data_IF_420054605012
#
_entry.id   IF_420054605012
#
_cell.length_a   1.000
_cell.length_b   1.000
_cell.length_c   1.000
_cell.angle_alpha   90.00
_cell.angle_beta   90.00
_cell.angle_gamma   90.00
#
_symmetry.space_group_name_H-M   'P 1'
#
loop_
_entity.id
_entity.type
_entity.pdbx_description
1 polymer ?
#
# COMPACT_ATOMS: atom_id res chain seq x y z
N UNK A 1 1.58 -7.60 14.41
CA UNK A 1 1.35 -8.58 15.79
C UNK A 1 2.35 -9.24 16.34
N UNK A 2 2.66 -9.88 15.47
CA UNK A 2 3.56 -11.02 15.92
C UNK A 2 4.89 -10.62 16.55
N UNK A 3 5.45 -9.17 16.96
CA UNK A 3 6.26 -8.30 17.13
C UNK A 3 5.84 -7.93 18.98
N UNK A 4 4.63 -7.94 19.28
CA UNK A 4 3.85 -7.15 20.68
C UNK A 4 3.70 -8.44 21.47
N UNK A 5 4.41 -7.72 22.87
CA UNK A 5 4.04 -8.32 23.88
C UNK A 5 3.09 -7.76 24.87
N UNK A 6 2.05 -8.80 25.12
CA UNK A 6 1.55 -8.44 26.17
C UNK A 6 1.91 -7.78 27.30
N UNK A 7 2.07 -6.63 27.99
CA UNK A 7 2.32 -5.13 29.22
C UNK A 7 3.26 -4.18 28.69
N UNK A 8 4.06 -4.74 27.24
CA UNK A 8 5.01 -3.71 26.39
C UNK A 8 3.84 -2.06 26.24
N UNK A 9 4.61 -0.80 26.04
CA UNK A 9 3.86 0.05 25.75
C UNK A 9 3.72 0.18 24.23
N UNK A 10 2.23 0.46 24.51
CA UNK A 10 1.68 0.79 22.23
C UNK A 10 3.03 1.37 21.44
N UNK A 11 3.60 0.74 20.41
CA UNK A 11 4.54 1.64 19.70
C UNK A 11 3.60 3.26 19.32
N UNK A 12 4.76 4.15 19.13
CA UNK A 12 4.52 5.02 18.92
C UNK A 12 4.12 5.06 17.48
N UNK A 13 3.10 5.89 16.99
CA UNK A 13 2.72 5.87 15.69
C UNK A 13 2.91 7.19 14.86
N UNK A 14 3.78 7.96 15.70
CA UNK A 14 3.85 9.76 15.17
C UNK A 14 5.35 9.00 14.35
N UNK A 15 5.79 9.35 13.09
CA UNK A 15 6.89 9.35 12.39
C UNK A 15 7.94 10.36 13.20
N UNK A 16 7.96 11.30 13.77
CA UNK A 16 8.48 12.18 14.57
C UNK A 16 8.99 11.87 15.88
N UNK A 17 8.58 11.22 16.60
CA UNK A 17 8.80 10.69 17.79
C UNK A 17 9.56 9.23 17.76
N UNK A 18 9.51 8.42 16.36
CA UNK A 18 10.44 7.60 16.31
C UNK A 18 11.73 7.67 16.98
N UNK A 19 12.52 6.87 17.62
CA UNK A 19 13.85 6.91 18.03
C UNK A 19 14.83 6.82 16.60
N UNK A 20 16.12 7.91 17.27
CA UNK A 20 16.94 8.43 15.96
C UNK A 20 17.66 7.33 15.31
N UNK A 21 18.09 6.19 16.42
CA UNK A 21 18.51 4.96 15.72
C UNK A 21 17.84 3.99 14.69
N UNK A 22 16.71 4.32 14.35
CA UNK A 22 15.73 3.38 13.12
C UNK A 22 15.89 4.57 11.76
N UNK A 23 15.50 5.92 12.05
CA UNK A 23 15.88 7.07 11.02
C UNK A 23 17.29 6.65 10.38
N UNK A 24 18.45 6.47 11.33
CA UNK A 24 19.55 6.28 10.69
C UNK A 24 20.22 4.98 9.95
N UNK A 25 19.28 4.21 10.23
CA UNK A 25 19.70 2.60 9.24
C UNK A 25 19.23 2.68 7.65
N UNK A 26 18.50 4.00 7.71
CA UNK A 26 17.66 4.43 6.53
C UNK A 26 18.33 5.42 5.62
N UNK A 27 18.67 6.55 6.02
CA UNK A 27 19.03 7.91 6.02
C UNK A 27 20.54 8.11 6.05
N UNK A 28 21.30 7.21 6.00
CA UNK A 28 23.13 7.01 5.96
C UNK A 28 23.22 7.37 4.53
N UNK A 29 22.50 7.70 3.19
CA UNK A 29 22.93 8.10 2.01
C UNK A 29 22.84 9.57 1.62
N UNK A 30 23.69 10.08 1.05
CA UNK A 30 23.92 11.26 0.52
C UNK A 30 22.69 12.09 0.34
N UNK A 31 22.14 13.18 0.65
CA UNK A 31 20.84 13.76 0.27
C UNK A 31 20.82 14.14 -1.34
N UNK A 32 21.48 14.59 -1.98
CA UNK A 32 21.74 14.65 -3.28
C UNK A 32 21.66 13.06 -4.13
N UNK A 33 22.50 11.85 -3.57
CA UNK A 33 21.91 11.04 -4.21
C UNK A 33 20.92 10.25 -4.37
N UNK A 34 20.17 10.70 -3.07
CA UNK A 34 18.66 9.98 -2.55
C UNK A 34 17.79 10.90 -3.44
N UNK A 35 18.18 12.10 -3.62
CA UNK A 35 17.31 13.38 -5.03
C UNK A 35 17.40 12.48 -6.21
N UNK A 36 18.50 11.78 -6.61
CA UNK A 36 19.15 11.83 -7.88
C UNK A 36 18.35 10.46 -8.58
N UNK A 37 18.49 9.10 -6.95
CA UNK A 37 17.47 7.86 -7.23
C UNK A 37 16.54 8.07 -7.35
N UNK A 38 15.41 9.12 -6.65
CA UNK A 38 14.23 9.29 -6.72
C UNK A 38 13.84 9.81 -8.02
N UNK A 39 14.80 11.28 -8.28
CA UNK A 39 14.61 11.05 -9.96
C UNK A 39 14.41 10.22 -10.77
N UNK A 40 15.37 9.10 -10.57
CA UNK A 40 15.67 8.05 -11.51
C UNK A 40 14.84 6.80 -11.60
N UNK A 41 14.07 6.78 -10.56
CA UNK A 41 13.08 5.79 -9.96
C UNK A 41 14.14 4.64 -9.17
N UNK A 42 15.31 4.61 -9.07
CA UNK A 42 15.87 3.29 -8.21
C UNK A 42 15.83 3.02 -7.28
N UNK A 43 14.92 4.11 -6.45
CA UNK A 43 14.77 4.05 -5.00
C UNK A 43 13.40 3.13 -4.30
N UNK A 44 12.66 2.21 -5.23
CA UNK A 44 11.83 1.74 -5.18
C UNK A 44 11.80 0.23 -4.77
N UNK A 45 12.53 -0.04 -4.86
CA UNK A 45 12.48 -1.61 -4.65
C UNK A 45 11.21 -2.33 -3.42
N UNK A 46 10.05 -2.73 -4.09
CA UNK A 46 9.12 -3.46 -3.27
C UNK A 46 9.63 -3.71 -1.81
N UNK A 47 10.59 -4.32 -1.64
CA UNK A 47 11.00 -4.93 -0.33
C UNK A 47 10.94 -3.20 0.69
N UNK A 48 12.17 -3.07 0.31
CA UNK A 48 12.15 -1.08 0.47
C UNK A 48 10.76 -0.49 1.20
N UNK A 49 9.68 -0.19 0.13
CA UNK A 49 8.43 0.17 0.36
C UNK A 49 7.78 -0.47 1.63
N UNK A 50 7.96 -1.89 1.46
CA UNK A 50 7.24 -2.95 2.29
C UNK A 50 7.87 -2.61 3.65
N UNK A 51 8.93 -2.85 4.17
CA UNK A 51 9.46 -2.47 5.44
C UNK A 51 9.81 -0.88 6.22
N UNK A 52 9.47 0.12 4.63
CA UNK A 52 9.05 1.21 5.18
C UNK A 52 7.62 1.54 6.03
N UNK A 53 6.72 1.29 5.02
CA UNK A 53 5.24 0.67 5.76
C UNK A 53 5.05 0.00 6.86
N UNK A 54 5.36 -1.09 6.93
CA UNK A 54 5.65 -1.55 8.23
C UNK A 54 6.04 -1.18 9.47
N UNK A 55 7.26 -0.13 9.25
CA UNK A 55 7.46 1.05 10.75
C UNK A 55 6.32 1.81 10.90
N UNK A 56 5.57 1.99 10.45
CA UNK A 56 4.28 3.11 10.77
C UNK A 56 3.05 2.40 10.97
N UNK A 57 2.82 2.14 11.77
CA UNK A 57 1.99 1.13 12.20
C UNK A 57 0.56 2.42 12.32
N UNK A 58 -0.43 1.89 11.98
CA UNK A 58 -1.83 2.50 12.38
C UNK A 58 -2.03 3.08 13.84
N UNK A 59 -2.48 4.25 13.98
CA UNK A 59 -2.29 4.67 15.44
C UNK A 59 -3.93 3.98 15.51
N UNK A 60 -4.44 3.29 16.71
CA UNK A 60 -5.89 2.75 17.59
C UNK A 60 -6.00 4.36 18.83
N UNK A 61 -6.46 4.81 18.46
CA UNK A 61 -7.34 5.58 19.51
C UNK A 61 -7.75 4.96 20.70
N UNK A 62 -6.82 5.24 21.69
CA UNK A 62 -7.13 4.07 22.86
C UNK A 62 -6.31 3.20 23.15
N UNK A 63 -5.29 2.65 21.94
CA UNK A 63 -4.76 1.34 22.07
C UNK A 63 -5.36 -0.05 22.17
N UNK A 64 -4.42 -0.79 22.30
CA UNK A 64 -5.74 -2.57 22.09
C UNK A 64 -4.95 -2.64 23.70
N UNK A 65 -5.91 -3.86 24.22
CA UNK A 65 -5.98 -4.15 25.54
C UNK A 65 -5.08 -5.68 25.33
N UNK A 66 -4.43 -5.94 26.23
CA UNK A 66 -3.43 -7.07 26.30
C UNK A 66 -4.39 -8.53 25.84
N UNK A 67 -5.83 -8.48 26.27
CA UNK A 67 -6.47 -9.30 26.13
C UNK A 67 -6.80 -9.59 24.52
N UNK A 68 -7.31 -8.47 24.10
CA UNK A 68 -7.33 -8.30 22.00
C UNK A 68 -6.12 -8.54 22.07
N UNK A 69 -5.33 -8.36 22.19
CA UNK A 69 -3.68 -8.51 21.56
C UNK A 69 -3.66 -9.87 21.71
N UNK A 70 -3.55 -10.87 22.58
CA UNK A 70 -3.96 -12.12 22.70
C UNK A 70 -4.79 -12.60 21.84
N UNK A 71 -5.92 -12.58 21.58
CA UNK A 71 -7.35 -12.69 20.87
C UNK A 71 -6.56 -12.84 19.64
N UNK A 72 -6.30 -11.69 18.78
CA UNK A 72 -5.14 -11.17 17.69
C UNK A 72 -4.43 -12.12 17.41
N UNK A 73 -3.49 -12.22 17.98
CA UNK A 73 -2.43 -13.60 17.83
C UNK A 73 -2.86 -14.57 17.69
N UNK A 74 -4.12 -15.10 18.29
CA UNK A 74 -4.33 -16.33 18.60
C UNK A 74 -4.89 -16.67 16.92
N UNK A 75 -5.64 -15.49 16.61
CA UNK A 75 -5.93 -15.23 14.76
C UNK A 75 -5.51 -15.98 13.87
N UNK A 76 -5.70 -16.81 13.17
CA UNK A 76 -4.22 -17.34 11.90
C UNK A 76 -4.64 -16.73 10.64
N UNK A 77 -4.09 -15.92 10.21
CA UNK A 77 -3.85 -15.07 9.51
C UNK A 77 -4.73 -13.23 9.01
N UNK A 78 -4.21 -12.31 8.24
CA UNK A 78 -4.97 -11.01 8.05
C UNK A 78 -6.18 -11.06 8.15
N UNK A 79 -6.95 -11.98 7.23
CA UNK A 79 -8.69 -12.20 7.17
C UNK A 79 -9.33 -12.74 8.51
N UNK A 80 -8.47 -13.18 9.05
CA UNK A 80 -9.38 -13.74 10.18
C UNK A 80 -9.23 -12.95 11.33
N UNK A 81 -7.87 -12.07 11.17
CA UNK A 81 -7.47 -10.83 12.89
C UNK A 81 -8.82 -9.76 12.13
N UNK A 82 -9.16 -9.57 11.17
CA UNK A 82 -10.24 -8.62 10.75
C UNK A 82 -11.49 -8.61 10.79
N UNK A 83 -11.84 -10.07 10.93
CA UNK A 83 -13.05 -10.65 10.94
C UNK A 83 -13.18 -10.64 12.41
N UNK A 84 -12.52 -10.92 12.75
CA UNK A 84 -12.33 -10.71 14.45
C UNK A 84 -12.63 -9.71 15.52
N UNK A 85 -12.09 -8.95 15.27
CA UNK A 85 -12.53 -7.03 14.97
C UNK A 85 -13.71 -6.87 14.49
N UNK A 86 -13.87 -6.80 13.43
CA UNK A 86 -15.35 -7.12 12.91
C UNK A 86 -16.56 -7.66 13.90
N UNK A 87 -16.64 -8.88 14.26
CA UNK A 87 -17.77 -9.33 15.17
C UNK A 87 -17.23 -8.89 16.66
N UNK A 88 -16.32 -8.53 16.82
CA UNK A 88 -15.88 -8.02 18.61
C UNK A 88 -16.88 -6.60 18.30
N UNK A 89 -16.86 -5.25 17.59
CA UNK A 89 -17.54 -4.40 16.83
C UNK A 89 -19.14 -4.78 16.80
N UNK A 90 -19.60 -5.96 16.05
CA UNK A 90 -20.72 -5.95 16.13
C UNK A 90 -21.53 -6.69 17.39
N UNK A 91 -20.39 -7.38 18.08
CA UNK A 91 -21.35 -7.82 19.29
C UNK A 91 -21.53 -6.62 20.25
N UNK A 92 -20.41 -6.04 20.58
CA UNK A 92 -20.52 -4.46 21.28
C UNK A 92 -21.85 -4.09 20.78
N UNK A 93 -22.13 -3.32 20.02
CA UNK A 93 -23.02 -2.47 19.39
C UNK A 93 -24.93 -3.42 20.20
N UNK A 94 -24.37 -4.54 19.33
CA UNK A 94 -26.12 -5.40 19.79
C UNK A 94 -25.61 -5.35 21.26
N UNK A 95 -24.87 -6.15 22.32
CA UNK A 95 -24.85 -5.49 23.59
C UNK A 95 -25.20 -4.32 24.31
N UNK A 96 -24.84 -3.44 23.51
CA UNK A 96 -25.17 -2.48 23.68
C UNK A 96 -26.33 -1.91 23.63
N UNK A 97 -27.40 -2.08 22.42
CA UNK A 97 -28.00 -2.22 22.02
C UNK A 97 -29.53 -2.43 23.51
N UNK A 98 -29.03 -4.29 23.57
CA UNK A 98 -30.08 -4.69 24.32
C UNK A 98 -29.87 -4.27 25.92
N UNK A 99 -28.55 -3.16 26.66
CA UNK A 99 -28.44 -3.38 27.34
C UNK A 99 -29.29 -1.46 27.86
N UNK A 100 -29.95 -1.11 26.64
CA UNK A 100 -30.22 0.37 26.73
C UNK A 100 -29.33 1.32 26.50
N UNK A 101 -28.61 1.33 26.22
CA UNK A 101 -27.18 2.32 26.03
C UNK A 101 -27.87 3.41 24.94
N UNK A 102 -28.05 2.84 24.05
CA UNK A 102 -28.39 3.41 22.93
C UNK A 102 -29.72 4.38 22.78
N UNK A 103 -30.34 4.12 24.15
CA UNK A 103 -32.10 4.93 24.31
C UNK A 103 -32.95 3.85 23.43
N UNK A 104 -34.33 4.36 23.33
CA UNK A 104 -35.13 4.05 22.88
C UNK A 104 -35.05 4.03 21.24
N UNK A 105 -33.80 3.31 20.66
CA UNK A 105 -34.32 3.42 19.38
C UNK A 105 -34.94 2.14 18.84
N UNK A 106 -35.38 1.99 18.00
CA UNK A 106 -36.13 1.14 17.07
C UNK A 106 -34.70 0.02 16.54
N UNK A 107 -35.20 -1.75 15.98
CA UNK A 107 -34.54 -2.18 16.04
C UNK A 107 -33.84 -1.94 14.33
N UNK A 108 -34.71 -1.46 13.60
CA UNK A 108 -34.11 -1.25 12.14
C UNK A 108 -32.86 -0.26 12.07
N UNK A 109 -32.86 0.78 12.75
CA UNK A 109 -31.72 1.36 12.72
C UNK A 109 -29.99 0.85 13.28
N UNK A 110 -30.49 0.01 14.10
CA UNK A 110 -29.02 -1.21 14.57
C UNK A 110 -29.37 -1.82 13.34
N UNK A 111 -29.91 -2.31 12.57
CA UNK A 111 -29.73 -3.43 11.34
C UNK A 111 -29.13 -2.40 10.33
N UNK A 112 -29.64 -1.30 10.35
CA UNK A 112 -28.77 -0.31 9.27
C UNK A 112 -27.30 -0.34 9.97
N UNK A 113 -26.88 0.21 11.19
CA UNK A 113 -25.57 0.12 11.27
C UNK A 113 -24.67 -1.22 10.79
N UNK A 114 -25.22 -2.33 11.89
CA UNK A 114 -24.70 -3.59 11.10
C UNK A 114 -24.46 -3.36 9.30
N UNK A 115 -25.41 -3.06 8.74
CA UNK A 115 -24.96 -2.90 7.42
C UNK A 115 -24.32 -2.25 6.82
N UNK A 116 -23.65 -1.36 7.20
CA UNK A 116 -23.07 -0.64 7.30
C UNK A 116 -21.31 -1.07 7.17
N UNK A 117 -21.57 -1.71 8.33
CA UNK A 117 -20.23 -2.02 8.85
C UNK A 117 -20.01 -4.04 7.91
N UNK A 118 -21.18 -4.35 7.34
CA UNK A 118 -21.08 -5.48 6.42
C UNK A 118 -20.25 -4.51 5.15
N UNK A 119 -21.19 -3.27 4.89
CA UNK A 119 -20.63 -2.58 3.24
C UNK A 119 -18.68 -2.39 3.20
N UNK A 120 -18.78 -2.01 4.69
CA UNK A 120 -17.11 -1.90 4.87
C UNK A 120 -16.31 -3.11 5.24
N UNK A 121 -16.74 -4.74 5.30
CA UNK A 121 -16.40 -5.93 5.05
C UNK A 121 -15.93 -6.03 3.77
N UNK A 122 -16.77 -5.99 2.67
CA UNK A 122 -17.33 -5.68 1.35
C UNK A 122 -16.18 -4.79 0.58
N UNK A 123 -15.73 -3.82 0.96
CA UNK A 123 -14.83 -3.17 0.55
C UNK A 123 -13.53 -3.69 0.55
N UNK A 124 -13.09 -3.94 1.88
CA UNK A 124 -11.97 -4.49 2.52
C UNK A 124 -12.00 -5.83 1.65
N UNK A 125 -13.17 -6.76 1.33
CA UNK A 125 -12.19 -7.80 0.61
C UNK A 125 -12.03 -7.33 -1.18
N UNK A 126 -12.46 -6.09 -1.78
CA UNK A 126 -12.10 -5.20 -2.74
C UNK A 126 -11.00 -5.43 -2.59
N UNK A 127 -10.57 -4.68 -1.98
CA UNK A 127 -8.85 -3.86 -1.73
C UNK A 127 -7.82 -5.12 -1.88
N UNK A 128 -8.17 -6.17 -0.73
CA UNK A 128 -7.44 -7.56 -0.70
C UNK A 128 -7.17 -8.35 -2.39
N UNK A 129 -8.26 -8.33 -2.97
CA UNK A 129 -8.27 -9.07 -4.22
C UNK A 129 -7.51 -8.13 -5.49
N UNK A 130 -7.30 -6.74 -5.20
CA UNK A 130 -6.43 -5.72 -6.10
C UNK A 130 -5.14 -6.37 -5.58
N UNK A 131 -5.09 -6.37 -3.62
CA UNK A 131 -3.33 -6.67 -3.58
C UNK A 131 -3.09 -7.82 -3.62
N UNK A 132 -3.80 -8.81 -3.49
CA UNK A 132 -3.36 -10.18 -4.30
C UNK A 132 -3.53 -11.03 -5.35
N UNK A 133 -4.63 -10.26 -6.19
CA UNK A 133 -4.33 -10.72 -7.82
C UNK A 133 -3.48 -9.25 -8.53
N UNK A 134 -2.34 -10.39 -8.98
CA UNK A 134 -1.26 -9.38 -9.31
C UNK A 134 -1.45 -9.19 -10.92
N UNK A 135 -1.12 -8.42 -11.76
CA UNK A 135 -1.44 -7.79 -13.39
C UNK A 135 -0.94 -9.16 -14.08
N UNK A 136 -1.80 -9.22 -15.12
CA UNK A 136 -1.81 -10.52 -15.62
C UNK A 136 -0.16 -10.77 -16.18
N UNK A 137 0.52 -11.79 -16.04
CA UNK A 137 1.78 -11.86 -16.39
C UNK A 137 2.07 -12.13 -17.97
N UNK A 138 1.51 -12.46 -19.03
CA UNK A 138 1.46 -12.07 -20.27
C UNK A 138 1.22 -11.03 -20.45
N UNK A 139 0.43 -10.51 -20.03
CA UNK A 139 0.19 -8.85 -20.44
C UNK A 139 1.82 -8.24 -20.33
N UNK A 140 2.05 -8.37 -19.19
CA UNK A 140 3.41 -7.52 -18.59
C UNK A 140 4.63 -8.07 -19.37
N UNK A 141 4.74 -9.47 -19.57
CA UNK A 141 5.92 -9.66 -21.05
C UNK A 141 5.40 -8.61 -21.99
N UNK A 142 4.19 -8.56 -22.89
CA UNK A 142 4.08 -8.13 -24.12
C UNK A 142 4.51 -6.94 -23.77
N UNK A 143 3.97 -6.60 -23.37
CA UNK A 143 4.40 -4.73 -22.94
C UNK A 143 5.94 -4.01 -22.36
N UNK A 144 6.70 -5.32 -21.72
CA UNK A 144 7.70 -5.36 -21.84
C UNK A 144 8.78 -5.00 -22.93
N UNK A 145 8.58 -6.41 -23.79
CA UNK A 145 9.42 -6.72 -25.02
C UNK A 145 8.92 -5.96 -25.85
N UNK A 146 6.92 -5.27 -26.17
CA UNK A 146 6.85 -3.89 -27.15
C UNK A 146 8.28 -2.50 -26.82
N UNK A 147 8.40 -2.57 -25.57
CA UNK A 147 9.25 -1.55 -25.35
C UNK A 147 10.11 -1.86 -25.67
N UNK A 148 11.27 -2.77 -25.04
CA UNK A 148 12.49 -3.25 -25.45
C UNK A 148 12.63 -3.31 -27.29
N UNK A 149 11.62 -3.54 -27.98
CA UNK A 149 11.65 -3.45 -28.96
C UNK A 149 11.73 -2.11 -29.81
N UNK A 150 10.66 -1.22 -29.08
CA UNK A 150 10.78 0.25 -29.57
C UNK A 150 12.02 1.15 -29.19
N UNK A 151 12.44 0.50 -27.91
CA UNK A 151 13.79 0.67 -27.94
C UNK A 151 15.12 1.65 -29.01
N UNK A 152 15.29 0.11 -29.89
CA UNK A 152 16.06 0.24 -30.70
C UNK A 152 15.35 0.75 -32.11
N UNK A 153 13.89 0.66 -32.30
CA UNK A 153 13.46 0.54 -33.56
C UNK A 153 13.50 2.16 -33.74
N UNK A 154 12.66 3.02 -32.89
CA UNK A 154 12.57 4.18 -32.88
C UNK A 154 13.90 5.17 -33.29
N UNK A 155 15.21 5.26 -32.75
CA UNK A 155 16.29 5.53 -33.51
C UNK A 155 16.59 5.18 -35.18
N UNK A 156 16.45 4.29 -35.43
CA UNK A 156 16.55 3.37 -36.52
C UNK A 156 15.26 4.41 -37.35
N UNK A 157 14.23 4.62 -37.09
CA UNK A 157 13.60 5.69 -37.88
C UNK A 157 13.61 6.92 -38.39
N UNK A 158 13.91 7.33 -36.90
CA UNK A 158 14.53 8.55 -36.76
C UNK A 158 15.60 9.18 -37.84
N UNK A 159 16.64 8.01 -38.09
CA UNK A 159 17.38 8.46 -39.03
C UNK A 159 16.93 8.24 -40.29
N UNK A 160 16.07 7.63 -40.50
CA UNK A 160 15.49 7.43 -42.09
C UNK A 160 14.56 8.85 -42.26
N UNK A 161 13.87 9.12 -41.45
CA UNK A 161 12.74 10.90 -41.85
C UNK A 161 13.24 11.67 -41.11
N UNK A 162 14.46 11.95 -40.65
CA UNK A 162 15.01 12.93 -40.05
C UNK A 162 16.29 13.63 -41.27
N UNK A 163 16.24 14.57 -42.09
CA UNK A 163 17.46 15.52 -43.15
C UNK A 163 18.46 15.23 -42.17
N UNK A 164 18.11 15.93 -40.75
CA UNK A 164 18.71 16.86 -39.57
C UNK A 164 19.11 15.84 -38.23
N UNK A 165 20.92 15.48 -38.30
CA UNK A 165 20.87 14.84 -37.17
C UNK A 165 20.59 15.08 -35.49
N UNK A 166 20.63 17.01 -35.40
CA UNK A 166 20.31 17.16 -34.34
C UNK A 166 18.37 16.98 -33.79
N UNK A 167 17.68 16.90 -35.08
CA UNK A 167 16.68 16.96 -35.09
C UNK A 167 15.88 15.40 -34.53
N UNK A 168 16.73 14.41 -35.24
CA UNK A 168 16.66 12.89 -35.03
C UNK A 168 17.01 12.56 -33.75
N UNK A 169 18.05 13.40 -32.96
CA UNK A 169 18.42 12.85 -31.75
C UNK A 169 17.25 13.32 -30.63
N UNK A 170 16.94 14.58 -30.85
CA UNK A 170 16.19 15.28 -30.45
C UNK A 170 14.53 14.60 -30.01
N UNK A 171 14.17 14.16 -31.19
CA UNK A 171 12.77 13.16 -31.33
C UNK A 171 13.23 12.01 -30.98
N UNK A 172 14.14 10.87 -31.13
CA UNK A 172 14.25 9.79 -30.45
C UNK A 172 14.57 9.81 -28.90
N UNK A 173 15.22 11.12 -28.04
CA UNK A 173 15.20 11.05 -27.00
C UNK A 173 13.92 10.79 -26.51
N UNK A 174 12.92 12.10 -27.03
CA UNK A 174 12.13 12.51 -26.73
C UNK A 174 10.30 11.41 -26.77
N UNK A 175 10.61 10.63 -28.00
CA UNK A 175 10.20 9.24 -27.96
C UNK A 175 10.52 8.48 -26.80
N UNK A 176 11.22 7.93 -27.08
CA UNK A 176 11.80 6.64 -26.42
C UNK A 176 11.27 7.27 -24.65
N UNK A 177 11.80 8.38 -24.28
CA UNK A 177 11.18 8.82 -22.96
C UNK A 177 10.01 8.57 -23.43
N UNK A 178 8.62 9.08 -23.59
CA UNK A 178 7.44 9.05 -23.72
C UNK A 178 6.96 7.93 -23.23
N UNK A 179 7.46 6.89 -24.05
CA UNK A 179 7.21 5.30 -24.61
C UNK A 179 7.70 4.58 -23.16
N UNK A 180 8.99 4.52 -22.62
CA UNK A 180 9.59 3.89 -22.00
C UNK A 180 9.05 4.72 -20.32
N UNK A 181 8.39 6.19 -20.61
CA UNK A 181 8.05 6.24 -18.89
C UNK A 181 6.41 5.96 -18.87
N UNK A 182 5.87 6.08 -19.78
CA UNK A 182 4.80 5.30 -19.52
C UNK A 182 4.35 3.64 -19.31
N UNK A 183 5.49 3.18 -19.75
CA UNK A 183 6.01 1.86 -19.43
C UNK A 183 5.83 2.13 -17.78
N UNK A 184 6.85 2.74 -17.54
CA UNK A 184 7.50 2.51 -15.93
C UNK A 184 6.39 3.28 -15.33
N UNK A 185 5.16 4.21 -15.63
CA UNK A 185 3.94 4.36 -15.10
C UNK A 185 3.14 2.88 -14.90
N UNK A 186 2.83 2.42 -15.42
CA UNK A 186 2.37 1.11 -16.00
C UNK A 186 2.51 -0.04 -15.17
N UNK A 187 3.51 -0.11 -14.52
CA UNK A 187 4.78 -1.25 -13.64
C UNK A 187 4.47 -0.99 -12.22
#
# INVERSE_FOLDING_TARGET
LDIFHPGEPWPEADPTKLHSSEENEYTSTNKFLRSLQYWLGVDRSPEARTKYNASRPLLVIGGVSDNEIAFLQKAKGPSAKVTLAWSWLSEFIMREHLAGSLGNIGPPIVSRIIQFLSDGMIYYNHARKIMYIPFPFPHAQLSAFFNLTMVPAVPFLMDQYTNELWLGITLTFLVVACLSGLHEVAR
#
